data_IF_112840618763
#
_entry.id   IF_112840618763
#
_cell.length_a   1.000
_cell.length_b   1.000
_cell.length_c   1.000
_cell.angle_alpha   90.00
_cell.angle_beta   90.00
_cell.angle_gamma   90.00
#
_symmetry.space_group_name_H-M   'P 1'
#
loop_
_entity.id
_entity.type
_entity.pdbx_description
1 polymer ?
#
# COMPACT_ATOMS: atom_id res chain seq x y z
N UNK A 1 -28.91 -9.24 21.58
CA UNK A 1 -27.25 -8.91 20.62
C UNK A 1 -27.92 -7.76 19.35
N UNK A 2 -26.90 -6.53 19.34
CA UNK A 2 -26.94 -5.45 18.63
C UNK A 2 -26.02 -6.06 18.13
N UNK A 3 -26.60 -5.95 16.36
CA UNK A 3 -25.69 -6.39 15.59
C UNK A 3 -24.53 -5.01 15.35
N UNK A 4 -23.43 -5.41 15.10
CA UNK A 4 -22.09 -3.99 15.02
C UNK A 4 -22.82 -3.11 14.32
N UNK A 5 -22.89 -2.01 14.07
CA UNK A 5 -23.47 -1.02 13.15
C UNK A 5 -22.81 -0.86 12.16
N UNK A 6 -23.35 -0.39 11.18
CA UNK A 6 -22.37 -0.05 9.56
C UNK A 6 -22.07 0.76 10.38
N UNK A 7 -20.74 1.25 10.21
CA UNK A 7 -20.11 2.40 10.49
C UNK A 7 -19.68 3.60 9.84
N UNK A 8 -19.89 2.99 8.70
CA UNK A 8 -19.44 3.83 7.45
C UNK A 8 -21.01 4.15 6.80
N UNK A 9 -22.14 4.05 7.05
CA UNK A 9 -23.40 3.87 6.99
C UNK A 9 -24.51 4.77 7.74
N UNK A 10 -25.04 5.86 7.91
CA UNK A 10 -25.79 6.96 8.48
C UNK A 10 -26.85 5.91 8.57
N UNK A 11 -27.93 6.34 9.63
CA UNK A 11 -29.34 6.00 9.76
C UNK A 11 -30.60 5.81 8.77
N UNK A 12 -29.81 6.79 7.55
CA UNK A 12 -30.81 7.17 6.13
C UNK A 12 -30.35 5.95 5.62
N UNK A 13 -29.23 5.57 5.60
CA UNK A 13 -28.63 4.13 4.78
C UNK A 13 -27.76 4.79 3.61
N UNK A 14 -27.55 6.02 3.53
CA UNK A 14 -26.36 6.83 2.95
C UNK A 14 -24.88 6.30 3.63
N UNK A 15 -23.53 6.06 2.39
CA UNK A 15 -22.61 6.57 2.72
C UNK A 15 -22.26 7.76 3.91
N UNK A 16 -21.17 7.32 4.63
CA UNK A 16 -20.65 8.48 5.65
C UNK A 16 -19.17 7.96 5.88
N UNK A 17 -17.77 8.99 5.70
CA UNK A 17 -16.96 8.92 6.99
C UNK A 17 -17.36 9.20 8.17
N UNK A 18 -16.29 7.72 9.19
CA UNK A 18 -16.77 7.71 10.20
C UNK A 18 -15.65 8.85 11.10
N UNK A 19 -16.75 9.59 12.02
CA UNK A 19 -16.08 10.73 13.30
C UNK A 19 -15.34 10.40 13.57
N UNK A 20 -13.78 10.42 13.68
CA UNK A 20 -12.76 10.29 14.37
C UNK A 20 -12.25 11.22 15.72
N UNK A 21 -12.73 12.22 15.37
CA UNK A 21 -12.63 13.68 16.27
C UNK A 21 -12.08 13.20 17.88
N UNK A 22 -13.14 12.91 18.22
CA UNK A 22 -12.91 12.24 19.96
C UNK A 22 -12.09 10.98 19.93
N UNK A 23 -11.07 10.58 19.13
CA UNK A 23 -10.18 9.55 19.63
C UNK A 23 -8.71 10.53 19.54
N UNK A 24 -8.13 9.63 20.60
CA UNK A 24 -6.59 10.20 20.53
C UNK A 24 -5.99 9.96 19.55
N UNK A 25 -4.95 11.02 20.03
CA UNK A 25 -3.48 10.46 18.80
C UNK A 25 -2.80 9.81 19.35
N UNK A 26 -2.61 8.39 18.68
CA UNK A 26 -1.49 7.44 18.91
C UNK A 26 -0.41 7.45 17.68
N UNK A 27 0.56 6.49 17.92
CA UNK A 27 1.74 6.26 17.52
C UNK A 27 1.21 5.13 16.48
N UNK A 28 0.60 4.95 15.24
CA UNK A 28 0.65 4.12 14.27
C UNK A 28 1.60 3.51 13.30
N UNK A 29 1.51 2.01 12.88
CA UNK A 29 2.74 1.46 12.29
C UNK A 29 1.61 0.55 11.24
N UNK A 30 1.51 0.15 9.94
CA UNK A 30 1.18 -0.79 9.29
C UNK A 30 2.14 -1.39 8.26
N UNK A 31 2.24 -2.42 8.15
CA UNK A 31 3.22 -3.00 6.89
C UNK A 31 2.46 -3.99 5.92
N UNK A 32 2.48 -3.79 4.46
CA UNK A 32 1.66 -4.43 3.46
C UNK A 32 2.60 -4.86 2.47
N UNK A 33 2.65 -5.88 2.01
CA UNK A 33 3.03 -6.54 1.06
C UNK A 33 2.79 -7.03 -0.39
N UNK A 34 3.30 -7.44 -1.28
CA UNK A 34 2.70 -7.89 -2.78
C UNK A 34 3.81 -8.05 -3.79
N UNK A 35 3.41 -8.32 -5.18
CA UNK A 35 4.25 -9.16 -5.60
C UNK A 35 3.98 -8.41 -7.00
N UNK A 36 4.97 -8.39 -8.13
CA UNK A 36 4.60 -7.94 -9.27
C UNK A 36 4.98 -9.34 -10.03
N UNK A 37 4.51 -10.48 -10.44
CA UNK A 37 4.80 -11.53 -11.67
C UNK A 37 5.44 -11.02 -12.87
N UNK A 38 6.98 -11.59 -13.30
CA UNK A 38 7.54 -11.13 -14.33
C UNK A 38 8.07 -11.86 -15.70
N UNK A 39 8.68 -11.89 -16.58
CA UNK A 39 8.86 -13.22 -17.36
C UNK A 39 10.43 -12.61 -16.90
N UNK A 40 11.08 -13.81 -17.53
CA UNK A 40 12.81 -13.94 -17.29
C UNK A 40 12.94 -13.34 -18.42
N UNK A 41 12.95 -12.46 -18.89
CA UNK A 41 13.25 -11.68 -19.79
C UNK A 41 12.86 -10.39 -19.14
N UNK A 42 12.09 -10.20 -18.11
CA UNK A 42 11.67 -8.93 -17.48
C UNK A 42 12.73 -8.84 -16.24
N UNK A 43 12.73 -10.00 -15.43
CA UNK A 43 13.73 -10.01 -14.46
C UNK A 43 15.12 -9.50 -14.74
N UNK A 44 15.67 -10.40 -15.93
CA UNK A 44 16.65 -10.33 -16.13
C UNK A 44 17.63 -8.48 -17.14
N UNK A 45 16.62 -8.40 -17.56
CA UNK A 45 15.95 -6.48 -17.42
C UNK A 45 16.53 -5.89 -16.11
N UNK A 46 15.88 -5.93 -15.02
CA UNK A 46 16.04 -5.25 -13.99
C UNK A 46 17.04 -5.71 -13.38
N UNK A 47 17.52 -7.12 -13.08
CA UNK A 47 19.39 -7.24 -12.94
C UNK A 47 20.06 -6.37 -13.33
N UNK A 48 19.79 -6.52 -14.85
CA UNK A 48 21.41 -5.77 -15.36
C UNK A 48 20.84 -4.14 -16.08
N UNK A 49 19.73 -3.26 -15.08
CA UNK A 49 19.92 -2.51 -15.32
C UNK A 49 19.74 -1.80 -16.66
N UNK A 50 18.76 -2.68 -17.44
CA UNK A 50 18.73 -2.48 -19.46
C UNK A 50 17.69 -1.81 -19.50
N UNK A 51 16.39 -2.05 -18.21
CA UNK A 51 15.03 -1.32 -18.61
C UNK A 51 14.84 -0.23 -19.51
N UNK A 52 14.64 -0.12 -20.87
CA UNK A 52 14.27 0.96 -22.01
C UNK A 52 14.28 2.45 -20.84
N UNK A 53 12.52 2.00 -20.23
CA UNK A 53 12.74 3.83 -19.44
C UNK A 53 13.13 4.04 -18.21
N UNK A 54 14.23 3.29 -18.38
CA UNK A 54 15.47 4.14 -16.88
C UNK A 54 14.99 3.27 -15.36
N UNK A 55 15.69 3.63 -14.62
CA UNK A 55 15.73 2.80 -13.12
C UNK A 55 14.00 2.48 -12.53
N UNK A 56 13.63 1.44 -12.93
CA UNK A 56 12.44 0.73 -12.66
C UNK A 56 12.83 0.84 -11.49
N UNK A 57 13.17 0.57 -10.55
CA UNK A 57 12.94 0.17 -9.11
C UNK A 57 12.94 1.50 -7.89
N UNK A 58 13.60 2.45 -8.92
CA UNK A 58 13.88 3.38 -8.22
C UNK A 58 12.17 4.44 -8.35
N UNK A 59 11.85 4.35 -9.22
CA UNK A 59 10.76 5.09 -9.61
C UNK A 59 9.57 4.32 -9.44
N UNK A 60 9.22 2.75 -9.20
CA UNK A 60 8.54 2.29 -8.34
C UNK A 60 8.67 2.82 -7.04
N UNK A 61 9.27 3.00 -6.65
CA UNK A 61 9.69 3.27 -4.89
C UNK A 61 9.32 4.67 -4.94
N UNK A 62 9.75 5.61 -5.50
CA UNK A 62 8.71 6.75 -5.09
C UNK A 62 7.53 6.90 -5.85
N UNK A 63 7.25 6.02 -6.71
CA UNK A 63 5.27 5.93 -6.57
C UNK A 63 4.98 5.52 -5.60
N UNK A 64 5.06 4.40 -4.84
CA UNK A 64 4.78 4.20 -3.65
C UNK A 64 4.35 4.93 -2.68
N UNK A 65 5.81 5.58 -2.10
CA UNK A 65 5.52 6.89 -1.12
C UNK A 65 4.79 7.81 -1.79
N UNK A 66 4.89 8.23 -2.75
CA UNK A 66 3.31 9.25 -3.24
C UNK A 66 2.57 8.33 -3.09
N UNK A 67 2.18 7.43 -3.61
CA UNK A 67 0.69 6.25 -3.31
C UNK A 67 0.09 7.15 -2.00
N UNK A 68 0.91 6.28 -0.77
CA UNK A 68 0.89 6.61 0.68
C UNK A 68 0.31 7.90 0.59
N UNK A 69 0.50 9.31 0.73
CA UNK A 69 0.24 10.30 0.94
C UNK A 69 -0.83 10.44 -0.30
N UNK A 70 -1.53 9.90 -0.90
CA UNK A 70 -2.60 10.03 -1.75
C UNK A 70 -3.98 8.96 -1.32
N UNK A 71 -3.55 8.40 -0.56
CA UNK A 71 -4.43 7.15 -0.61
C UNK A 71 -6.06 8.29 -0.10
N UNK A 72 -6.44 9.15 0.50
CA UNK A 72 -7.71 9.74 0.66
C UNK A 72 -8.74 10.48 -0.54
N UNK A 73 -7.75 10.37 -1.38
CA UNK A 73 -7.96 10.96 -2.86
C UNK A 73 -8.71 9.79 -3.89
N UNK A 74 -7.91 8.69 -3.19
CA UNK A 74 -8.17 7.05 -4.16
C UNK A 74 -9.12 6.12 -3.74
N UNK A 75 -9.08 6.08 -2.41
CA UNK A 75 -10.12 5.82 -1.05
C UNK A 75 -11.29 6.24 -0.48
N UNK A 76 -12.00 6.50 -0.82
CA UNK A 76 -13.56 7.26 -0.59
C UNK A 76 -13.91 7.50 0.65
N UNK A 77 -13.83 6.71 1.66
CA UNK A 77 -13.70 6.80 2.83
C UNK A 77 -13.06 6.75 3.73
N UNK A 78 -11.70 6.80 3.41
CA UNK A 78 -10.80 7.09 3.75
C UNK A 78 -10.34 8.17 4.48
N UNK A 79 -9.91 8.22 5.85
CA UNK A 79 -9.40 9.87 6.17
C UNK A 79 -8.19 10.42 5.75
N UNK A 80 -7.80 12.02 5.48
CA UNK A 80 -6.88 11.94 5.28
C UNK A 80 -6.17 12.35 7.02
N UNK A 81 -4.66 11.76 6.65
CA UNK A 81 -3.86 11.59 7.88
C UNK A 81 -2.53 12.21 7.31
N UNK A 82 -2.14 12.61 8.57
CA UNK A 82 -0.59 12.94 8.38
C UNK A 82 0.40 11.58 8.58
N UNK A 83 0.94 11.57 7.53
CA UNK A 83 1.95 10.07 6.72
C UNK A 83 3.36 10.75 7.42
N UNK A 84 4.11 10.21 8.56
CA UNK A 84 5.60 11.05 9.19
C UNK A 84 6.60 9.79 8.61
N UNK A 85 6.11 8.69 8.19
CA UNK A 85 7.40 8.11 7.38
C UNK A 85 6.44 6.85 6.54
N UNK A 86 7.41 6.59 5.00
CA UNK A 86 7.43 5.72 4.18
C UNK A 86 8.32 4.68 3.74
N UNK A 87 8.58 3.85 4.14
CA UNK A 87 9.60 3.01 3.31
C UNK A 87 8.90 1.63 2.49
N UNK A 88 9.45 1.89 1.54
CA UNK A 88 9.34 1.01 0.16
C UNK A 88 10.36 -0.21 0.13
N UNK A 89 10.95 -1.55 0.11
CA UNK A 89 11.03 -2.32 -0.39
C UNK A 89 10.88 -2.41 -1.37
N UNK A 90 11.84 -3.18 -2.26
CA UNK A 90 11.81 -3.82 -3.44
C UNK A 90 12.80 -4.71 -3.70
N UNK A 91 13.00 -6.41 -4.11
CA UNK A 91 13.33 -7.69 -4.16
C UNK A 91 13.50 -7.74 -5.39
N UNK A 92 14.00 -8.23 -6.34
CA UNK A 92 14.87 -9.29 -7.43
C UNK A 92 14.39 -10.21 -7.35
N UNK A 93 13.62 -11.09 -7.27
CA UNK A 93 14.06 -12.47 -7.44
C UNK A 93 13.78 -13.23 -8.84
N UNK A 94 13.34 -14.53 -8.92
CA UNK A 94 13.69 -15.29 -10.40
C UNK A 94 12.60 -15.58 -10.91
N UNK A 95 11.61 -15.05 -10.38
CA UNK A 95 10.05 -14.71 -10.64
C UNK A 95 9.21 -13.59 -11.34
N UNK A 96 9.54 -12.89 -9.97
CA UNK A 96 8.98 -11.92 -9.54
C UNK A 96 9.40 -10.48 -8.95
N UNK A 97 8.91 -9.54 -8.64
CA UNK A 97 9.83 -8.36 -7.69
C UNK A 97 8.97 -8.13 -6.64
N UNK A 98 9.30 -8.79 -5.38
CA UNK A 98 8.80 -8.50 -4.24
C UNK A 98 8.25 -6.71 -3.93
N UNK A 99 7.60 -6.45 -3.28
CA UNK A 99 7.16 -4.98 -2.86
C UNK A 99 6.36 -5.80 -1.46
N UNK A 100 7.02 -4.40 -0.35
CA UNK A 100 6.74 -4.15 1.09
C UNK A 100 7.19 -2.80 1.13
N UNK A 101 5.66 -2.06 1.93
CA UNK A 101 5.51 -0.61 2.80
C UNK A 101 5.23 -1.10 3.70
N UNK A 102 5.99 0.00 4.57
CA UNK A 102 5.75 0.15 5.89
C UNK A 102 5.68 1.96 6.07
N UNK A 103 4.13 1.93 6.70
CA UNK A 103 3.95 3.59 6.92
C UNK A 103 3.38 3.48 8.24
N UNK A 104 4.33 4.77 8.82
CA UNK A 104 4.08 5.56 9.88
C UNK A 104 3.42 6.61 10.51
N UNK A 105 2.41 6.74 11.13
CA UNK A 105 1.36 7.93 11.67
C UNK A 105 1.54 8.34 13.37
N UNK A 106 1.21 9.71 13.74
CA UNK A 106 0.24 9.56 14.82
C UNK A 106 -0.95 10.50 14.28
N UNK A 107 -2.11 9.61 14.67
CA UNK A 107 -2.96 10.58 14.26
C UNK A 107 -3.77 9.31 15.03
N UNK A 108 -5.50 9.81 14.44
CA UNK A 108 -7.00 9.25 15.06
C UNK A 108 -6.73 7.85 14.15
N UNK A 109 -6.60 7.20 13.33
CA UNK A 109 -6.85 6.14 12.53
C UNK A 109 -5.67 5.54 12.47
N UNK A 110 -6.01 4.04 11.75
CA UNK A 110 -4.95 3.11 11.13
C UNK A 110 -4.03 3.56 10.17
N UNK A 111 -3.30 2.74 9.70
CA UNK A 111 -2.50 3.13 8.25
C UNK A 111 -2.58 2.11 7.18
N UNK A 112 -3.36 1.33 7.80
CA UNK A 112 -3.39 0.21 6.43
C UNK A 112 -3.26 -0.06 5.18
N UNK A 113 -4.58 1.55 4.80
CA UNK A 113 -4.66 1.68 3.58
C UNK A 113 -3.39 2.32 2.72
N UNK A 114 -2.77 3.36 3.73
CA UNK A 114 -1.61 3.83 2.74
C UNK A 114 -0.57 2.85 2.66
N UNK A 115 -0.21 1.89 3.50
CA UNK A 115 0.23 0.81 3.24
C UNK A 115 0.17 0.16 1.68
N UNK A 116 -1.50 -0.40 1.81
CA UNK A 116 -1.44 -1.18 0.98
C UNK A 116 -1.32 -0.32 -0.40
N UNK A 117 -2.16 0.93 -0.59
CA UNK A 117 -1.73 2.22 -1.48
C UNK A 117 -0.37 1.80 -1.86
N UNK A 118 0.65 1.77 -1.12
CA UNK A 118 2.07 2.35 -1.26
C UNK A 118 2.20 1.18 -2.03
N UNK A 119 1.64 -0.07 -1.32
CA UNK A 119 2.71 -1.20 -2.57
C UNK A 119 2.26 -1.06 -3.79
N UNK A 120 0.03 -1.32 -3.61
CA UNK A 120 -0.19 -1.28 -5.14
C UNK A 120 0.43 -0.18 -6.54
N UNK A 121 0.57 1.09 -6.05
CA UNK A 121 1.01 2.23 -6.11
C UNK A 121 2.50 1.85 -7.22
N UNK A 122 3.13 1.47 -6.02
CA UNK A 122 4.67 1.06 -6.47
C UNK A 122 4.56 -0.10 -7.45
N UNK A 123 3.62 -1.19 -7.39
CA UNK A 123 3.17 -2.49 -8.63
C UNK A 123 2.97 -1.79 -9.90
N UNK A 124 1.91 -0.66 -9.71
CA UNK A 124 1.80 -0.47 -11.00
C UNK A 124 2.40 0.43 -11.40
N UNK A 125 3.57 1.39 -10.75
CA UNK A 125 4.55 1.84 -11.40
C UNK A 125 5.69 1.05 -12.30
N UNK A 126 5.79 -0.15 -11.51
CA UNK A 126 6.82 -1.17 -11.90
C UNK A 126 6.28 -1.75 -13.24
N UNK A 127 5.37 -2.26 -13.43
CA UNK A 127 4.31 -2.88 -14.90
C UNK A 127 4.96 -1.90 -16.01
N UNK A 128 4.53 -0.27 -15.34
CA UNK A 128 5.01 1.03 -16.39
C UNK A 128 6.06 0.61 -16.75
N UNK A 129 7.08 0.96 -16.17
CA UNK A 129 8.39 0.84 -16.43
C UNK A 129 8.89 -0.20 -17.40
N UNK A 130 7.97 -2.08 -17.30
CA UNK A 130 8.98 -3.10 -17.71
C UNK A 130 7.56 -3.70 -19.02
N UNK A 131 6.51 -2.71 -19.18
CA UNK A 131 5.42 -3.45 -19.71
C UNK A 131 5.80 -3.53 -21.45
N UNK A 132 6.82 -2.65 -21.77
CA UNK A 132 7.57 -3.06 -22.94
C UNK A 132 8.44 -4.55 -23.02
N UNK A 133 8.93 -4.86 -21.92
CA UNK A 133 9.57 -5.64 -22.32
C UNK A 133 8.31 -6.99 -21.63
N UNK A 134 7.64 -7.20 -20.94
CA UNK A 134 6.80 -8.16 -20.58
C UNK A 134 5.35 -7.25 -20.40
N UNK A 135 4.42 -7.53 -21.39
CA UNK A 135 2.94 -7.15 -21.37
C UNK A 135 1.89 -8.39 -20.74
N UNK A 136 2.81 -9.23 -19.88
CA UNK A 136 2.12 -10.01 -19.24
C UNK A 136 1.86 -9.95 -17.88
N UNK A 137 2.76 -8.83 -17.07
CA UNK A 137 2.91 -8.52 -15.73
C UNK A 137 1.72 -8.88 -15.02
N UNK A 138 1.73 -9.14 -13.86
CA UNK A 138 0.41 -9.21 -12.99
C UNK A 138 0.71 -8.90 -11.50
N UNK A 139 0.08 -7.94 -10.79
CA UNK A 139 -0.21 -7.76 -9.45
C UNK A 139 -1.12 -8.82 -8.58
N UNK A 140 -0.08 -9.41 -7.26
CA UNK A 140 -1.10 -10.70 -6.76
C UNK A 140 -0.32 -10.22 -5.90
N UNK A 141 -1.05 -11.05 -4.83
CA UNK A 141 -1.07 -10.89 -3.08
C UNK A 141 -0.75 -9.94 -2.38
N UNK A 142 -1.49 -8.96 -3.08
CA UNK A 142 -1.59 -7.64 -2.29
C UNK A 142 -2.55 -7.61 -0.87
N UNK A 143 -2.05 -7.20 0.23
CA UNK A 143 -2.39 -7.53 1.74
C UNK A 143 -1.53 -7.11 2.84
N UNK A 144 -2.09 -6.40 3.90
CA UNK A 144 -1.76 -6.46 5.47
C UNK A 144 -1.11 -7.46 5.67
N UNK A 145 0.18 -7.01 6.07
CA UNK A 145 0.89 -8.18 6.76
C UNK A 145 1.19 -8.24 8.76
N UNK A 146 0.97 -6.59 8.98
CA UNK A 146 1.05 -6.60 10.72
C UNK A 146 0.52 -4.93 10.52
N UNK A 147 0.07 -4.82 11.51
CA UNK A 147 -0.24 -3.30 12.03
C UNK A 147 -0.05 -3.40 13.76
N UNK A 148 0.15 -2.28 14.14
CA UNK A 148 0.60 -1.90 15.67
C UNK A 148 -0.22 -0.13 15.97
N UNK A 149 -0.17 -0.18 17.37
CA UNK A 149 -1.06 1.17 17.85
C UNK A 149 -2.70 0.74 17.70
N UNK A 150 -3.29 2.21 18.32
CA UNK A 150 -4.32 2.13 18.19
C UNK A 150 -4.98 1.23 19.36
N UNK A 151 -6.35 1.27 19.08
CA UNK A 151 -7.26 0.60 20.23
C UNK A 151 -7.70 -0.96 20.14
N UNK A 152 -7.34 -1.48 19.05
CA UNK A 152 -7.24 -2.94 18.84
C UNK A 152 -6.04 -3.59 19.00
N UNK A 153 -4.56 -2.77 19.48
CA UNK A 153 -3.61 -3.09 19.73
C UNK A 153 -2.40 -3.63 18.38
N UNK A 154 -1.67 -4.79 18.32
CA UNK A 154 -1.24 -5.39 17.53
C UNK A 154 -1.76 -6.28 17.00
N UNK A 155 -1.45 -6.68 15.54
CA UNK A 155 -2.45 -7.77 14.44
C UNK A 155 -1.00 -8.17 13.37
N UNK A 156 -1.04 -9.48 13.60
CA UNK A 156 0.08 -9.91 12.27
C UNK A 156 -1.08 -10.71 11.98
N UNK A 157 -0.64 -11.04 11.01
CA UNK A 157 -1.17 -11.96 9.67
C UNK A 157 -0.65 -13.07 10.15
N UNK A 158 -1.57 -14.52 10.47
CA UNK A 158 -0.93 -16.00 10.42
C UNK A 158 -0.67 -16.55 9.73
#
# INVERSE_FOLDING_TARGET
MTQPGLTHIDESGHARMVDVSGKDVTAREARASGRVLLSAAAIAALRAGEVPKGDALAVARIAGIQGAKRTPDLVPLCHPIAVHSVTVELEVTDDAVLVEATVRTADRTGVEMEALTSVTVAALALIDMVKAIDPTAVISDVRVEEKSGGKTGPWRRP
#
